data_IF_454645979698
#
_entry.id   IF_454645979698
#
_cell.length_a   1.000
_cell.length_b   1.000
_cell.length_c   1.000
_cell.angle_alpha   90.00
_cell.angle_beta   90.00
_cell.angle_gamma   90.00
#
_symmetry.space_group_name_H-M   'P 1'
#
loop_
_entity.id
_entity.type
_entity.pdbx_description
1 polymer ?
#
# COMPACT_ATOMS: atom_id res chain seq x y z
N UNK A 1 23.86 -72.16 -1.89
CA UNK A 1 23.67 -70.56 -2.61
C UNK A 1 22.38 -69.60 -1.86
N UNK A 2 23.27 -68.59 -0.49
CA UNK A 2 22.27 -67.90 0.06
C UNK A 2 22.44 -66.56 -0.10
N UNK A 3 21.12 -66.29 -0.43
CA UNK A 3 20.81 -64.69 -0.94
C UNK A 3 20.19 -63.90 0.54
N UNK A 4 21.42 -62.78 0.51
CA UNK A 4 21.30 -61.89 1.81
C UNK A 4 20.35 -60.82 1.14
N UNK A 5 19.26 -60.28 1.88
CA UNK A 5 18.13 -59.19 1.90
C UNK A 5 18.32 -58.31 2.63
N UNK A 6 18.98 -57.47 2.02
CA UNK A 6 19.69 -56.08 2.47
C UNK A 6 18.36 -54.86 2.85
N UNK A 7 17.77 -55.10 4.01
CA UNK A 7 16.80 -54.03 4.15
C UNK A 7 16.93 -52.34 4.85
N UNK A 8 16.73 -51.86 3.36
CA UNK A 8 17.40 -50.06 3.50
C UNK A 8 16.37 -49.58 4.37
N UNK A 9 16.62 -49.08 5.34
CA UNK A 9 15.80 -48.07 6.69
C UNK A 9 16.07 -47.09 5.65
N UNK A 10 14.84 -46.87 5.26
CA UNK A 10 14.47 -45.45 5.50
C UNK A 10 14.14 -44.26 6.48
N UNK A 11 15.26 -43.82 6.93
CA UNK A 11 15.16 -42.20 8.08
C UNK A 11 14.26 -41.60 7.70
N UNK A 12 13.17 -41.12 7.71
CA UNK A 12 11.99 -39.95 7.22
C UNK A 12 12.45 -39.03 8.21
N UNK A 13 13.30 -37.79 7.97
CA UNK A 13 12.99 -36.79 9.26
C UNK A 13 11.92 -36.05 9.06
N UNK A 14 11.34 -36.21 10.26
CA UNK A 14 9.72 -35.64 10.39
C UNK A 14 10.35 -34.01 10.89
N UNK A 15 10.45 -32.96 9.92
CA UNK A 15 10.66 -31.85 10.11
C UNK A 15 9.93 -31.27 10.98
N UNK A 16 10.00 -30.68 12.14
CA UNK A 16 9.08 -30.08 12.85
C UNK A 16 8.84 -28.65 12.44
N UNK A 17 8.04 -28.46 11.43
CA UNK A 17 7.49 -27.05 11.34
C UNK A 17 7.22 -25.94 12.47
N UNK A 18 8.00 -25.24 12.97
CA UNK A 18 7.82 -24.22 14.23
C UNK A 18 6.25 -23.75 13.64
N UNK A 19 5.60 -24.07 14.72
CA UNK A 19 4.75 -23.21 14.77
C UNK A 19 4.51 -21.95 14.72
N UNK A 20 4.80 -20.96 13.93
CA UNK A 20 4.39 -19.47 13.83
C UNK A 20 3.00 -19.46 15.20
N UNK A 21 3.56 -18.51 16.06
CA UNK A 21 2.50 -18.33 17.40
C UNK A 21 1.11 -17.06 16.33
N UNK A 22 0.70 -17.65 15.90
CA UNK A 22 -0.47 -17.10 14.65
C UNK A 22 -1.36 -16.36 15.66
N UNK A 23 -1.50 -15.38 16.21
CA UNK A 23 -2.62 -14.25 17.13
C UNK A 23 -4.04 -15.12 17.16
N UNK A 24 -4.60 -15.73 17.91
CA UNK A 24 -5.98 -16.05 18.08
C UNK A 24 -6.79 -15.00 17.43
N UNK A 25 -7.60 -15.68 16.56
CA UNK A 25 -8.49 -14.38 16.03
C UNK A 25 -9.57 -14.09 17.35
N UNK A 26 -9.83 -14.45 18.14
CA UNK A 26 -10.62 -13.02 19.33
C UNK A 26 -9.65 -12.66 20.18
N UNK A 27 -8.06 -12.19 19.86
CA UNK A 27 -7.53 -11.63 20.43
C UNK A 27 -6.94 -10.28 19.85
N UNK A 28 -7.25 -9.00 20.22
CA UNK A 28 -6.94 -7.58 19.48
C UNK A 28 -5.62 -7.37 19.10
N UNK A 29 -5.50 -6.99 17.83
CA UNK A 29 -4.19 -7.14 17.71
C UNK A 29 -3.21 -6.34 18.02
N UNK A 30 -1.70 -6.72 18.06
CA UNK A 30 -0.95 -5.71 18.31
C UNK A 30 -0.51 -4.81 18.02
N UNK A 31 -0.50 -3.51 18.66
CA UNK A 31 0.33 -2.44 18.05
C UNK A 31 2.15 -2.00 17.95
N UNK A 32 2.05 -2.24 16.38
CA UNK A 32 3.78 -1.76 16.25
C UNK A 32 3.67 -0.29 16.32
N UNK A 33 5.54 -0.03 15.56
CA UNK A 33 5.92 1.27 15.54
C UNK A 33 6.82 1.24 14.58
N UNK A 34 7.09 2.29 14.34
CA UNK A 34 7.96 2.47 13.43
C UNK A 34 9.61 2.45 13.52
N UNK A 35 10.45 1.43 14.10
CA UNK A 35 11.99 1.99 14.05
C UNK A 35 12.83 2.57 12.93
N UNK A 36 12.88 3.88 12.74
CA UNK A 36 13.45 4.89 12.05
C UNK A 36 14.84 3.93 11.36
N UNK A 37 15.16 3.55 10.24
CA UNK A 37 16.69 3.41 9.80
C UNK A 37 17.21 4.71 9.71
N UNK A 38 16.49 5.28 8.36
CA UNK A 38 16.98 6.62 7.75
C UNK A 38 15.80 7.51 7.41
N UNK A 39 15.98 8.53 7.31
CA UNK A 39 15.19 10.11 6.66
C UNK A 39 15.76 10.67 5.42
N UNK A 40 14.93 10.72 4.10
CA UNK A 40 15.38 11.28 2.91
C UNK A 40 14.48 12.06 3.19
N UNK A 41 15.25 13.06 2.36
CA UNK A 41 14.19 14.21 1.61
C UNK A 41 12.83 14.04 0.55
N UNK A 42 11.92 14.48 0.46
CA UNK A 42 10.72 14.63 -0.21
C UNK A 42 10.01 15.34 -0.59
N UNK A 43 9.40 15.70 -1.90
CA UNK A 43 8.92 16.57 -2.21
C UNK A 43 7.30 16.71 -1.41
N UNK A 44 7.22 18.02 -0.66
CA UNK A 44 6.43 18.44 0.21
C UNK A 44 5.04 19.03 -0.55
N UNK A 45 5.49 19.32 -1.99
CA UNK A 45 3.71 19.45 -2.57
C UNK A 45 3.80 18.34 -2.79
N UNK A 46 3.83 17.18 -3.10
CA UNK A 46 3.68 15.69 -3.25
C UNK A 46 2.48 15.27 -2.44
N UNK A 47 1.29 15.63 -3.03
CA UNK A 47 0.10 14.87 -2.93
C UNK A 47 0.26 12.91 -2.89
N UNK A 48 0.83 12.40 -2.20
CA UNK A 48 1.21 10.68 -2.29
C UNK A 48 0.21 10.26 -2.49
N UNK A 49 -0.32 9.38 -3.52
CA UNK A 49 -1.54 8.51 -3.42
C UNK A 49 -0.91 6.94 -3.77
N UNK A 50 -0.18 6.80 -3.98
CA UNK A 50 1.04 5.64 -4.33
C UNK A 50 2.48 5.82 -4.18
N UNK A 51 3.01 4.79 -3.73
CA UNK A 51 4.49 4.76 -3.20
C UNK A 51 5.34 3.25 -3.94
N UNK A 52 6.17 3.01 -4.37
CA UNK A 52 6.68 1.61 -5.03
C UNK A 52 8.18 1.98 -4.95
N UNK A 53 9.07 0.81 -4.69
CA UNK A 53 10.04 0.46 -4.49
C UNK A 53 10.47 -0.51 -5.47
N UNK A 54 10.87 -0.40 -6.51
CA UNK A 54 11.68 -1.18 -8.05
C UNK A 54 13.54 -1.09 -7.60
N UNK A 55 14.50 -2.58 -7.58
CA UNK A 55 15.38 -2.45 -8.34
C UNK A 55 16.74 -1.12 -8.23
N UNK A 56 16.75 -0.45 -6.87
CA UNK A 56 16.76 0.88 -6.14
C UNK A 56 16.05 2.07 -7.20
N UNK A 57 14.62 1.83 -7.35
CA UNK A 57 14.31 3.38 -7.25
C UNK A 57 13.38 3.40 -7.09
N UNK A 58 12.61 4.89 -6.86
CA UNK A 58 10.85 5.09 -6.05
C UNK A 58 10.40 5.47 -7.06
N UNK A 59 9.10 4.97 -7.15
CA UNK A 59 8.17 5.72 -7.91
C UNK A 59 6.78 5.95 -7.18
N UNK A 60 6.40 7.10 -7.72
CA UNK A 60 5.75 8.05 -6.85
C UNK A 60 4.12 8.51 -7.68
N UNK A 61 3.17 8.07 -7.04
CA UNK A 61 1.45 8.58 -8.22
C UNK A 61 1.08 9.66 -6.97
N UNK A 62 1.37 10.99 -7.69
CA UNK A 62 0.45 11.99 -7.11
C UNK A 62 -0.73 12.31 -7.19
N UNK A 63 -1.94 12.63 -6.40
CA UNK A 63 -2.69 13.27 -6.57
C UNK A 63 -3.13 14.41 -6.72
N UNK A 64 -4.86 15.06 -7.02
CA UNK A 64 -4.94 16.34 -7.19
C UNK A 64 -5.20 16.90 -8.53
N UNK A 65 -6.49 17.03 -8.91
CA UNK A 65 -6.72 17.18 -9.96
C UNK A 65 -6.20 18.75 -10.73
N UNK A 66 -5.39 18.34 -11.96
CA UNK A 66 -4.56 19.50 -12.70
C UNK A 66 -3.10 19.16 -12.34
N UNK A 67 -2.70 18.38 -11.48
CA UNK A 67 -1.59 18.16 -10.63
C UNK A 67 -0.95 16.88 -10.61
N UNK A 68 -2.20 15.60 -11.01
CA UNK A 68 -1.73 14.47 -10.70
C UNK A 68 -0.46 14.02 -11.93
N UNK A 69 0.32 13.10 -10.97
CA UNK A 69 1.30 12.78 -11.50
C UNK A 69 1.95 11.22 -11.41
N UNK A 70 2.57 10.59 -12.52
CA UNK A 70 3.53 9.22 -12.24
C UNK A 70 4.98 10.26 -12.10
N UNK A 71 5.80 9.93 -10.78
CA UNK A 71 7.10 9.96 -11.02
C UNK A 71 8.17 9.04 -10.81
N UNK A 72 9.49 9.46 -10.82
CA UNK A 72 10.57 8.03 -10.64
C UNK A 72 11.35 9.49 -10.05
N UNK A 73 11.67 8.83 -8.65
CA UNK A 73 12.17 9.97 -7.74
C UNK A 73 13.48 9.34 -7.41
N UNK A 74 14.95 10.28 -7.13
CA UNK A 74 16.05 10.16 -6.45
C UNK A 74 15.80 9.89 -5.00
N UNK A 75 15.97 8.63 -3.85
CA UNK A 75 16.23 8.84 -2.67
C UNK A 75 16.81 9.08 -1.80
N UNK A 76 17.68 9.69 -2.39
CA UNK A 76 18.81 10.42 -1.52
C UNK A 76 18.31 11.88 -1.40
N UNK A 77 17.97 12.61 -2.51
CA UNK A 77 18.21 13.72 -2.84
C UNK A 77 16.62 14.07 -2.38
N UNK A 78 15.86 13.39 -3.35
CA UNK A 78 13.85 13.86 -3.27
C UNK A 78 13.82 14.02 -4.34
N UNK A 79 15.20 14.45 -5.45
CA UNK A 79 14.49 14.89 -6.74
C UNK A 79 13.96 14.04 -7.50
N UNK A 80 12.69 14.73 -8.47
CA UNK A 80 12.17 13.98 -9.84
C UNK A 80 13.03 13.93 -10.78
N UNK A 81 13.27 12.74 -11.10
CA UNK A 81 14.31 12.09 -12.22
C UNK A 81 13.41 12.15 -13.59
N UNK A 82 12.25 11.60 -13.68
CA UNK A 82 10.88 11.72 -14.15
C UNK A 82 10.17 11.74 -14.08
N UNK A 83 9.04 12.43 -14.93
CA UNK A 83 7.46 12.82 -14.91
C UNK A 83 6.95 12.55 -15.89
N UNK A 84 5.69 12.24 -15.62
CA UNK A 84 4.37 11.93 -16.51
C UNK A 84 3.15 12.84 -15.74
N UNK A 85 2.80 14.04 -16.36
CA UNK A 85 1.36 14.80 -16.05
C UNK A 85 0.29 13.61 -16.50
N UNK A 86 -0.53 13.57 -15.83
CA UNK A 86 -1.57 12.88 -15.72
C UNK A 86 -3.01 13.41 -16.20
N UNK A 87 -2.80 14.88 -17.21
CA UNK A 87 -4.19 15.52 -17.49
C UNK A 87 -5.25 14.37 -18.44
N UNK A 88 -6.38 15.09 -18.66
CA UNK A 88 -7.15 15.09 -19.31
C UNK A 88 -7.12 15.87 -21.22
N UNK A 89 -7.31 15.35 -21.89
CA UNK A 89 -7.01 15.87 -23.30
C UNK A 89 -7.77 17.44 -22.76
N UNK A 90 -6.91 18.19 -23.83
CA UNK A 90 -8.21 19.48 -23.38
C UNK A 90 -9.41 19.65 -24.09
N UNK A 91 -10.09 19.18 -24.82
CA UNK A 91 -10.82 18.71 -25.53
C UNK A 91 -11.84 18.58 -24.65
N UNK A 92 -11.37 17.60 -23.40
CA UNK A 92 -12.02 17.05 -22.04
C UNK A 92 -12.75 18.15 -21.75
N UNK A 93 -11.53 18.93 -20.92
CA UNK A 93 -11.76 19.85 -20.24
C UNK A 93 -12.47 21.26 -20.90
N UNK A 94 -12.86 21.30 -21.82
CA UNK A 94 -13.43 22.29 -22.82
C UNK A 94 -14.77 22.05 -22.82
N UNK A 95 -15.49 23.40 -22.96
CA UNK A 95 -17.15 22.75 -23.75
C UNK A 95 -18.38 23.43 -22.64
N UNK A 96 -19.49 22.71 -22.68
CA UNK A 96 -20.59 23.15 -22.00
C UNK A 96 -20.75 22.39 -20.70
N UNK A 97 -19.99 21.40 -20.48
CA UNK A 97 -20.08 20.50 -19.49
C UNK A 97 -18.60 19.52 -19.23
N UNK A 98 -17.30 20.17 -18.74
CA UNK A 98 -16.28 19.96 -19.17
C UNK A 98 -16.15 18.54 -18.01
N UNK A 99 -15.59 17.66 -18.20
CA UNK A 99 -15.41 16.38 -17.61
C UNK A 99 -14.32 16.98 -16.46
N UNK A 100 -14.00 16.67 -15.01
CA UNK A 100 -13.34 17.13 -14.27
C UNK A 100 -11.82 16.41 -14.76
N UNK A 101 -10.59 16.94 -14.41
CA UNK A 101 -9.15 16.09 -14.73
C UNK A 101 -8.87 15.28 -13.51
N UNK A 102 -7.93 13.99 -14.17
CA UNK A 102 -8.03 13.06 -13.29
C UNK A 102 -7.15 13.46 -12.52
N UNK A 103 -7.74 12.68 -10.82
CA UNK A 103 -7.46 12.38 -9.73
C UNK A 103 -6.71 11.31 -9.63
N UNK A 104 -5.06 10.96 -10.08
CA UNK A 104 -4.05 9.83 -9.74
C UNK A 104 -4.43 9.21 -8.16
N UNK A 105 -4.43 8.29 -8.38
CA UNK A 105 -4.35 7.16 -6.59
C UNK A 105 -3.32 6.40 -6.72
N UNK A 106 -3.36 5.43 -6.23
CA UNK A 106 -2.90 3.97 -5.97
C UNK A 106 -1.64 3.99 -7.12
N UNK A 107 -0.66 3.11 -6.62
CA UNK A 107 0.51 2.55 -8.16
C UNK A 107 1.05 1.26 -7.95
N UNK A 108 1.23 0.44 -8.48
CA UNK A 108 1.63 -0.87 -9.08
C UNK A 108 2.40 -1.28 -9.99
N UNK A 109 3.22 -2.21 -9.65
CA UNK A 109 4.43 -2.59 -10.83
C UNK A 109 3.69 -4.41 -11.06
N UNK A 110 3.47 -4.24 -12.28
CA UNK A 110 3.09 -5.90 -12.80
C UNK A 110 4.41 -6.32 -13.84
N UNK A 111 5.10 -6.58 -13.79
CA UNK A 111 6.02 -7.10 -15.09
C UNK A 111 7.04 -5.96 -15.24
N UNK A 112 6.99 -5.09 -16.49
CA UNK A 112 7.59 -4.15 -17.12
C UNK A 112 6.86 -3.09 -16.89
N UNK A 113 5.80 -2.77 -16.31
CA UNK A 113 4.35 -2.20 -16.52
C UNK A 113 4.09 -1.58 -15.22
N UNK A 114 3.96 -0.15 -14.67
CA UNK A 114 3.63 0.54 -14.14
C UNK A 114 1.89 0.66 -14.18
N UNK A 115 1.25 0.48 -13.16
CA UNK A 115 -0.34 0.80 -13.02
C UNK A 115 -0.81 2.31 -12.57
N UNK A 116 -1.55 2.71 -12.63
CA UNK A 116 -1.94 3.47 -11.96
C UNK A 116 -3.19 4.30 -11.61
N UNK A 117 -3.89 4.30 -10.67
CA UNK A 117 -5.33 3.80 -10.72
C UNK A 117 -5.45 5.69 -10.41
N UNK A 118 -6.95 6.14 -11.03
CA UNK A 118 -7.70 7.33 -10.51
C UNK A 118 -8.89 7.05 -9.56
N UNK A 119 -8.91 8.21 -9.56
CA UNK A 119 -10.24 8.03 -7.96
C UNK A 119 -11.32 7.85 -8.66
N UNK A 120 -12.10 8.58 -8.94
CA UNK A 120 -13.74 8.54 -9.35
C UNK A 120 -13.81 8.21 -10.97
N UNK A 121 -12.69 7.99 -11.91
CA UNK A 121 -12.51 8.41 -13.34
C UNK A 121 -13.08 6.68 -14.05
N UNK A 122 -12.41 5.84 -12.60
CA UNK A 122 -12.97 4.43 -13.73
C UNK A 122 -11.60 4.04 -14.31
N UNK A 123 -10.41 4.84 -14.44
CA UNK A 123 -9.52 4.09 -14.75
C UNK A 123 -8.26 3.70 -14.89
N UNK A 124 -7.84 3.07 -15.02
CA UNK A 124 -5.86 2.59 -14.36
C UNK A 124 -5.33 2.39 -16.09
N UNK A 125 -4.23 3.72 -15.47
CA UNK A 125 -3.35 4.07 -16.70
C UNK A 125 -2.11 2.81 -16.78
N UNK A 126 -1.81 2.37 -17.63
CA UNK A 126 -0.37 1.57 -17.67
C UNK A 126 1.11 2.05 -18.24
N UNK A 127 1.35 2.12 -17.87
CA UNK A 127 2.62 2.73 -18.09
C UNK A 127 4.10 2.13 -18.22
N UNK A 128 5.05 1.84 -19.54
CA UNK A 128 6.13 0.90 -19.61
C UNK A 128 7.26 1.61 -18.36
N UNK A 129 8.03 0.23 -18.04
CA UNK A 129 8.56 0.91 -16.89
C UNK A 129 9.90 1.60 -17.03
N UNK A 130 10.33 1.91 -18.52
CA UNK A 130 11.88 2.10 -19.20
C UNK A 130 11.19 3.22 -19.53
N UNK A 131 10.09 3.54 -20.55
CA UNK A 131 10.13 4.73 -21.50
C UNK A 131 9.21 5.60 -20.77
N UNK A 132 8.46 5.14 -19.88
CA UNK A 132 7.74 6.28 -19.04
C UNK A 132 5.94 6.24 -19.66
N UNK A 133 6.25 5.64 -20.96
CA UNK A 133 5.23 5.85 -22.31
C UNK A 133 3.59 5.01 -21.78
N UNK A 134 3.11 6.11 -22.02
CA UNK A 134 1.39 5.19 -21.21
C UNK A 134 0.64 4.15 -22.80
N UNK A 135 0.96 3.11 -22.49
CA UNK A 135 0.65 2.03 -23.49
C UNK A 135 -0.46 1.42 -23.64
N UNK A 136 -1.14 1.35 -21.93
CA UNK A 136 -2.76 0.96 -22.08
C UNK A 136 -3.48 1.69 -21.15
N UNK A 137 -4.96 1.36 -21.56
CA UNK A 137 -5.78 1.99 -19.99
C UNK A 137 -6.91 0.57 -19.69
N UNK A 138 -7.00 0.43 -18.49
CA UNK A 138 -7.73 -0.60 -17.94
C UNK A 138 -8.73 0.23 -17.61
N UNK A 139 -9.79 -0.55 -17.22
CA UNK A 139 -10.96 0.20 -16.57
C UNK A 139 -11.97 -0.84 -15.62
N UNK A 140 -12.50 0.03 -14.34
CA UNK A 140 -13.14 -0.56 -13.30
C UNK A 140 -14.44 0.10 -12.66
N UNK A 141 -15.04 -0.58 -12.00
CA UNK A 141 -16.36 0.13 -11.72
C UNK A 141 -16.22 0.51 -10.23
N UNK A 142 -16.27 1.65 -9.70
CA UNK A 142 -16.58 2.86 -8.55
C UNK A 142 -15.28 3.52 -8.40
N UNK A 143 -15.00 3.44 -7.40
CA UNK A 143 -13.42 4.07 -7.02
C UNK A 143 -12.24 3.85 -6.74
N UNK A 144 -10.97 3.92 -7.32
CA UNK A 144 -9.56 3.33 -7.35
C UNK A 144 -8.99 4.08 -6.07
N UNK A 145 -8.40 3.44 -5.26
CA UNK A 145 -7.87 4.18 -3.69
C UNK A 145 -6.09 3.37 -3.96
N UNK A 146 -5.87 2.55 -3.15
CA UNK A 146 -4.95 2.19 -3.18
C UNK A 146 -4.47 0.25 -4.27
N UNK A 147 -3.72 0.00 -4.34
CA UNK A 147 -3.55 -1.04 -5.05
C UNK A 147 -1.82 -1.88 -4.98
N UNK A 148 -1.68 -3.18 -4.92
CA UNK A 148 -0.98 -3.88 -4.91
C UNK A 148 -0.92 -5.29 -5.30
N UNK A 149 0.37 -5.52 -5.56
CA UNK A 149 0.26 -7.32 -6.26
C UNK A 149 1.06 -8.11 -5.21
N UNK A 150 0.57 -8.98 -5.48
CA UNK A 150 1.35 -9.92 -4.22
C UNK A 150 2.09 -11.48 -5.15
N UNK A 151 2.26 -11.48 -6.34
CA UNK A 151 3.05 -12.16 -7.14
C UNK A 151 2.14 -12.94 -7.93
N UNK A 152 0.46 -13.52 -7.52
CA UNK A 152 -0.68 -13.58 -8.37
C UNK A 152 -1.87 -12.83 -8.83
N UNK A 153 -2.27 -11.76 -7.39
CA UNK A 153 -3.11 -11.22 -7.48
C UNK A 153 -3.09 -9.50 -7.29
N UNK A 154 -3.98 -9.14 -7.84
CA UNK A 154 -3.92 -7.15 -7.35
C UNK A 154 -4.69 -7.64 -6.50
N UNK A 155 -4.11 -6.52 -5.52
CA UNK A 155 -5.41 -6.09 -4.39
C UNK A 155 -5.63 -4.78 -4.84
N UNK A 156 -6.65 -3.80 -4.25
CA UNK A 156 -7.19 -2.52 -4.68
C UNK A 156 -8.11 -2.50 -3.73
N UNK A 157 -8.17 -1.50 -2.73
CA UNK A 157 -8.63 -0.25 -1.98
C UNK A 157 -9.87 0.19 -2.78
N UNK A 158 -10.87 0.81 -2.09
CA UNK A 158 -12.22 1.35 -3.26
C UNK A 158 -13.37 2.30 -2.28
N UNK A 159 -12.33 2.97 -1.06
CA UNK A 159 -13.14 3.64 -0.47
C UNK A 159 -14.01 3.04 1.02
N UNK A 160 -14.13 1.64 0.74
CA UNK A 160 -14.55 0.44 1.58
C UNK A 160 -14.23 0.17 2.75
N UNK A 161 -14.38 -0.79 3.49
CA UNK A 161 -14.21 -1.75 4.26
C UNK A 161 -13.62 -2.58 3.44
N UNK A 162 -13.82 -3.28 2.36
CA UNK A 162 -13.17 -4.17 1.53
C UNK A 162 -12.04 -4.04 0.49
N UNK A 163 -11.72 -5.19 0.56
CA UNK A 163 -10.57 -5.05 -0.33
C UNK A 163 -10.93 -5.75 -1.71
N UNK A 164 -10.90 -5.42 -3.02
CA UNK A 164 -10.89 -6.31 -4.43
C UNK A 164 -10.17 -7.02 -4.36
N UNK A 165 -10.02 -8.67 -5.03
CA UNK A 165 -8.68 -9.18 -5.50
C UNK A 165 -9.10 -8.93 -6.87
N UNK A 166 -8.51 -8.79 -8.01
CA UNK A 166 -8.57 -8.48 -8.85
C UNK A 166 -7.53 -9.38 -10.32
N UNK A 167 -7.50 -9.91 -11.06
CA UNK A 167 -6.85 -10.51 -12.05
C UNK A 167 -5.88 -9.71 -12.75
N UNK A 168 -4.44 -10.24 -12.91
CA UNK A 168 -3.47 -9.28 -13.09
C UNK A 168 -3.24 -8.94 -14.69
N UNK A 169 -3.98 -9.85 -15.34
CA UNK A 169 -3.81 -10.03 -16.86
C UNK A 169 -5.14 -9.06 -17.52
N UNK A 170 -6.30 -9.65 -16.96
CA UNK A 170 -7.53 -9.16 -17.13
C UNK A 170 -7.98 -7.28 -16.68
N UNK A 171 -7.51 -7.30 -15.35
CA UNK A 171 -8.15 -6.42 -14.37
C UNK A 171 -9.25 -6.60 -13.95
N UNK A 172 -9.63 -7.81 -14.19
CA UNK A 172 -11.18 -8.00 -13.91
C UNK A 172 -11.55 -8.29 -12.32
N UNK A 173 -12.67 -7.87 -11.58
CA UNK A 173 -12.88 -8.74 -10.44
C UNK A 173 -12.94 -9.78 -9.87
N UNK A 174 -12.34 -10.81 -9.28
CA UNK A 174 -12.59 -11.57 -8.85
C UNK A 174 -13.71 -11.97 -8.03
N UNK A 175 -13.12 -11.32 -6.82
CA UNK A 175 -13.82 -11.39 -5.26
C UNK A 175 -13.34 -10.45 -4.30
N UNK A 176 -14.48 -9.47 -3.34
CA UNK A 176 -14.32 -8.77 -2.94
C UNK A 176 -14.05 -9.56 -1.67
N UNK A 177 -13.56 -9.59 -0.17
CA UNK A 177 -13.68 -9.31 1.01
C UNK A 177 -13.20 -8.64 2.13
N UNK A 178 -14.38 -8.49 3.20
CA UNK A 178 -13.99 -7.16 4.03
C UNK A 178 -13.03 -7.40 4.75
N UNK A 179 -12.63 -6.61 5.80
CA UNK A 179 -11.23 -6.35 6.46
C UNK A 179 -11.81 -6.37 7.72
N UNK A 180 -11.52 -6.96 8.77
CA UNK A 180 -11.79 -6.82 9.95
C UNK A 180 -10.67 -7.39 11.25
N UNK A 181 -10.92 -6.67 12.29
CA UNK A 181 -9.93 -6.46 13.12
C UNK A 181 -11.17 -6.68 14.47
N UNK A 182 -10.09 -7.27 15.58
CA UNK A 182 -10.75 -7.70 16.84
C UNK A 182 -10.64 -6.30 17.72
N UNK A 183 -11.83 -5.97 18.32
CA UNK A 183 -11.17 -5.08 19.47
C UNK A 183 -12.11 -5.62 20.79
N UNK A 184 -11.76 -4.33 21.74
CA UNK A 184 -12.07 -5.18 22.93
C UNK A 184 -12.27 -3.73 24.07
N UNK A 185 -13.26 -3.75 24.44
CA UNK A 185 -13.77 -2.27 24.73
C UNK A 185 -12.92 -2.31 26.62
N UNK A 186 -12.26 -1.63 26.89
CA UNK A 186 -11.29 -1.42 27.90
C UNK A 186 -12.40 -1.39 29.23
N UNK A 187 -13.59 -0.84 29.13
CA UNK A 187 -14.55 -0.73 30.20
C UNK A 187 -15.42 -1.96 30.51
N UNK A 188 -15.76 -2.52 29.86
CA UNK A 188 -16.53 -3.77 30.21
C UNK A 188 -16.08 -5.30 29.78
N UNK A 189 -14.24 -4.94 29.43
CA UNK A 189 -14.11 -6.48 29.02
C UNK A 189 -14.40 -7.40 27.30
N UNK A 190 -15.80 -6.31 27.31
CA UNK A 190 -16.28 -7.07 26.46
C UNK A 190 -15.26 -7.13 24.89
N UNK A 191 -15.66 -8.45 23.87
CA UNK A 191 -14.17 -8.33 22.88
C UNK A 191 -15.52 -8.72 21.46
N UNK A 192 -15.42 -8.37 20.20
CA UNK A 192 -16.42 -8.04 19.31
C UNK A 192 -15.28 -8.19 18.16
N UNK A 193 -15.88 -8.39 16.78
CA UNK A 193 -14.72 -8.63 15.86
C UNK A 193 -15.63 -7.52 15.44
N UNK A 194 -15.31 -6.23 14.29
CA UNK A 194 -15.50 -5.60 13.75
C UNK A 194 -14.96 -4.98 12.57
N UNK A 195 -15.92 -4.57 11.02
CA UNK A 195 -14.78 -3.98 10.45
C UNK A 195 -14.04 -3.33 10.10
N UNK A 196 -12.94 -2.91 9.63
CA UNK A 196 -12.40 -1.59 9.53
C UNK A 196 -13.47 -0.59 8.76
N UNK A 197 -13.58 0.96 9.31
CA UNK A 197 -14.92 1.67 9.16
C UNK A 197 -14.59 2.05 7.79
N UNK A 198 -15.58 2.31 6.68
CA UNK A 198 -15.67 2.75 5.69
C UNK A 198 -14.75 4.12 5.44
N UNK A 199 -14.35 4.01 4.21
CA UNK A 199 -13.09 4.96 3.58
C UNK A 199 -12.13 5.10 4.33
N UNK A 200 -11.28 4.36 5.17
CA UNK A 200 -10.31 4.44 5.36
C UNK A 200 -9.10 3.41 4.89
N UNK A 201 -9.25 2.11 4.57
CA UNK A 201 -8.43 1.38 3.21
C UNK A 201 -7.98 2.65 2.09
N UNK A 202 -6.47 2.48 2.65
CA UNK A 202 -5.75 3.89 1.02
C UNK A 202 -4.96 3.28 0.56
N UNK A 203 -3.76 3.70 0.60
CA UNK A 203 -2.66 2.94 0.24
C UNK A 203 -2.33 1.63 0.28
N UNK A 204 -1.56 1.00 -0.52
CA UNK A 204 -1.85 -0.69 -0.36
C UNK A 204 -0.20 -1.33 -0.92
N UNK A 205 0.51 -1.83 -0.03
CA UNK A 205 1.53 -2.83 -0.24
C UNK A 205 1.91 -4.02 0.43
N UNK A 206 2.02 -5.38 -0.89
CA UNK A 206 1.83 -6.65 -0.61
C UNK A 206 2.85 -7.13 -0.02
N UNK A 207 3.43 -7.84 1.29
CA UNK A 207 4.64 -8.60 1.71
C UNK A 207 4.40 -10.04 2.12
N UNK A 208 4.97 -10.70 1.15
CA UNK A 208 4.48 -11.97 1.80
C UNK A 208 2.95 -12.27 1.99
N UNK A 209 2.70 -12.91 3.03
CA UNK A 209 1.48 -13.24 3.36
C UNK A 209 0.42 -11.83 3.65
N UNK A 210 0.92 -10.64 3.93
CA UNK A 210 0.09 -9.78 4.13
C UNK A 210 -0.03 -8.78 3.39
N UNK A 211 -1.26 -7.61 3.35
CA UNK A 211 -1.14 -6.39 3.18
C UNK A 211 -1.10 -5.41 3.65
N UNK A 212 -0.07 -4.37 3.81
CA UNK A 212 -0.57 -3.02 4.67
C UNK A 212 -0.75 -2.05 3.85
N UNK A 213 -1.84 -1.44 4.16
CA UNK A 213 -2.83 -0.48 4.21
C UNK A 213 -2.88 0.66 5.08
N UNK A 214 -2.55 1.89 4.44
CA UNK A 214 -2.91 3.26 5.08
C UNK A 214 -4.09 3.09 5.42
N UNK A 215 -4.62 3.86 6.62
CA UNK A 215 -5.68 4.31 7.16
C UNK A 215 -6.16 5.76 7.03
N UNK A 216 -6.45 6.08 5.50
CA UNK A 216 -6.93 7.39 5.69
C UNK A 216 -7.37 8.75 6.99
N UNK A 217 -6.79 9.63 6.59
CA UNK A 217 -7.18 10.54 7.70
C UNK A 217 -6.53 10.24 9.70
N UNK A 218 -5.51 8.95 9.52
CA UNK A 218 -5.28 8.45 10.74
C UNK A 218 -3.14 8.88 10.82
N UNK A 219 -2.75 8.39 11.61
CA UNK A 219 -1.05 8.01 11.39
C UNK A 219 -1.33 6.59 11.50
N UNK A 220 -2.07 5.52 11.36
CA UNK A 220 -2.10 4.09 11.29
C UNK A 220 -1.91 2.99 9.83
N UNK A 221 -0.88 2.43 9.87
CA UNK A 221 -0.77 1.13 8.81
C UNK A 221 -1.56 0.18 9.54
N UNK A 222 -2.71 -0.71 8.85
CA UNK A 222 -3.20 -2.13 9.46
C UNK A 222 -2.56 -3.70 8.32
N UNK A 223 -1.60 -3.76 9.18
CA UNK A 223 -1.38 -5.45 8.61
C UNK A 223 -2.58 -6.59 8.50
N UNK A 224 -2.49 -6.93 7.28
CA UNK A 224 -4.02 -7.62 6.99
C UNK A 224 -3.66 -8.92 6.92
N UNK A 225 -3.93 -9.98 6.69
CA UNK A 225 -3.75 -11.24 6.38
C UNK A 225 -4.20 -11.74 5.24
N UNK A 226 -3.54 -11.62 4.19
CA UNK A 226 -4.67 -11.61 2.97
C UNK A 226 -5.54 -12.44 2.40
N UNK A 227 -5.57 -13.77 3.51
CA UNK A 227 -5.95 -15.03 3.38
C UNK A 227 -7.65 -14.76 4.07
N UNK A 228 -7.37 -13.87 4.54
CA UNK A 228 -8.94 -13.66 5.64
C UNK A 228 -9.32 -12.41 5.61
N UNK A 229 -9.06 -11.71 5.60
CA UNK A 229 -8.93 -10.26 6.02
C UNK A 229 -8.65 -9.80 7.28
N UNK A 230 -7.91 -10.83 8.02
CA UNK A 230 -8.10 -10.19 9.82
C UNK A 230 -6.76 -9.38 9.70
N UNK A 231 -7.18 -8.11 10.38
CA UNK A 231 -5.76 -7.36 10.92
C UNK A 231 -4.95 -8.30 11.80
N UNK A 232 -4.24 -8.16 11.77
CA UNK A 232 -3.10 -8.78 12.60
C UNK A 232 -1.67 -8.02 13.10
N UNK A 233 -1.72 -6.90 12.82
CA UNK A 233 -1.07 -5.69 13.88
C UNK A 233 -1.91 -4.47 13.12
N UNK A 234 -1.70 -3.27 13.96
CA UNK A 234 -1.68 -1.72 13.88
C UNK A 234 -0.49 -1.53 13.72
N UNK A 235 -0.01 -0.13 12.74
CA UNK A 235 1.57 0.24 12.89
C UNK A 235 1.36 1.86 13.30
N UNK A 236 1.61 2.56 14.42
CA UNK A 236 1.41 3.13 14.85
C UNK A 236 2.59 4.29 14.57
N UNK A 237 2.22 4.99 13.39
CA UNK A 237 3.02 5.85 12.89
C UNK A 237 3.14 7.93 13.31
N UNK A 238 2.22 7.49 14.91
CA UNK A 238 2.83 8.65 15.66
C UNK A 238 3.71 9.47 15.88
N UNK A 239 4.25 10.96 15.92
CA UNK A 239 6.25 10.90 15.89
C UNK A 239 6.72 10.88 15.16
N UNK A 240 6.59 10.36 14.08
CA UNK A 240 7.45 10.45 12.59
C UNK A 240 7.60 11.79 12.05
N UNK A 241 6.72 12.53 12.03
CA UNK A 241 6.84 14.17 11.93
C UNK A 241 6.57 15.16 13.56
N UNK A 242 7.16 15.98 13.60
CA UNK A 242 6.61 16.99 14.57
C UNK A 242 5.76 17.90 14.47
N UNK A 243 4.83 18.28 15.26
CA UNK A 243 4.03 18.98 15.56
C UNK A 243 4.05 20.25 14.58
N UNK A 244 5.25 20.84 14.49
CA UNK A 244 5.34 22.15 13.37
C UNK A 244 5.01 21.60 12.01
N UNK A 245 6.10 20.45 11.84
CA UNK A 245 6.09 19.94 10.38
C UNK A 245 4.26 19.08 9.96
N UNK A 246 3.68 18.76 11.00
CA UNK A 246 2.47 18.08 10.66
C UNK A 246 1.94 19.44 10.21
N UNK A 247 1.95 20.30 10.84
CA UNK A 247 1.24 22.42 10.67
C UNK A 247 1.73 22.69 9.49
N UNK A 248 2.83 22.12 9.27
CA UNK A 248 3.23 22.84 7.93
C UNK A 248 2.98 22.30 6.50
N UNK A 249 2.69 20.98 7.11
CA UNK A 249 2.54 20.38 5.65
C UNK A 249 0.54 20.26 5.47
N UNK A 250 -0.21 20.62 6.67
CA UNK A 250 -1.53 20.53 6.72
C UNK A 250 -1.86 21.81 6.45
N UNK A 251 -1.28 23.30 6.25
CA UNK A 251 -1.04 24.85 5.71
C UNK A 251 -0.64 24.58 3.89
N UNK A 252 -0.14 23.80 3.57
CA UNK A 252 0.12 23.18 2.34
C UNK A 252 -1.08 22.99 1.61
N UNK A 253 -1.91 21.69 2.41
CA UNK A 253 -3.17 21.07 1.92
C UNK A 253 -3.88 20.45 3.02
N UNK A 254 -5.02 21.10 3.04
CA UNK A 254 -5.58 20.61 4.61
C UNK A 254 -6.39 18.84 4.76
N UNK A 255 -6.15 18.30 3.71
CA UNK A 255 -5.44 16.47 3.20
C UNK A 255 -4.76 15.88 3.23
N UNK A 256 -3.23 16.66 4.24
CA UNK A 256 -2.00 16.24 4.56
C UNK A 256 -2.32 15.39 5.75
N UNK A 257 -1.66 13.69 5.04
CA UNK A 257 -1.86 12.45 6.21
C UNK A 257 -0.53 11.99 5.87
N UNK A 258 -0.41 10.62 6.68
CA UNK A 258 -0.13 9.58 6.29
C UNK A 258 -0.19 8.91 5.48
N UNK A 259 0.54 8.95 4.18
CA UNK A 259 -0.01 7.97 2.53
C UNK A 259 0.70 7.63 2.21
N UNK A 260 0.97 6.24 1.56
CA UNK A 260 2.42 5.59 0.87
C UNK A 260 3.52 5.23 1.50
N UNK A 261 3.16 3.87 1.70
CA UNK A 261 4.35 2.21 1.56
C UNK A 261 5.16 1.74 0.62
N UNK A 262 6.23 1.33 0.41
CA UNK A 262 7.08 0.80 -0.20
C UNK A 262 7.74 -0.29 0.37
N UNK A 263 7.91 -1.49 0.27
CA UNK A 263 8.77 -2.50 0.81
C UNK A 263 10.28 -2.34 0.23
N UNK A 264 11.28 -2.66 0.76
CA UNK A 264 12.45 -2.86 0.56
C UNK A 264 13.03 -4.31 0.56
N UNK A 265 12.76 -5.38 -0.50
CA UNK A 265 13.40 -6.73 0.11
C UNK A 265 14.68 -6.92 0.16
N UNK A 266 15.46 -6.03 -0.32
CA UNK A 266 17.04 -6.23 -0.30
C UNK A 266 17.39 -5.82 1.52
N UNK A 267 16.78 -5.35 2.31
CA UNK A 267 17.01 -4.57 3.32
C UNK A 267 16.05 -4.76 4.30
N UNK A 268 14.93 -5.22 4.04
CA UNK A 268 13.55 -6.22 4.79
C UNK A 268 12.94 -4.68 5.85
N UNK A 269 12.92 -3.46 5.06
CA UNK A 269 12.91 -2.06 5.49
C UNK A 269 11.43 -1.79 4.75
N UNK A 270 10.91 -0.79 4.86
CA UNK A 270 9.98 -0.40 4.51
C UNK A 270 9.92 1.42 4.63
N UNK A 271 9.78 2.06 3.19
CA UNK A 271 9.69 3.44 2.92
C UNK A 271 8.29 3.75 3.27
N UNK A 272 8.19 4.97 3.76
CA UNK A 272 6.88 5.42 4.37
C UNK A 272 6.88 7.05 4.47
N UNK A 273 5.71 7.47 3.82
CA UNK A 273 5.45 9.19 3.34
C UNK A 273 4.44 9.30 3.99
N UNK A 274 3.84 11.03 3.46
CA UNK A 274 2.58 11.09 3.59
C UNK A 274 2.60 12.25 2.45
N UNK A 275 1.20 12.56 2.09
CA UNK A 275 0.07 13.62 1.26
C UNK A 275 1.18 15.06 1.85
N UNK A 276 2.04 15.72 1.46
CA UNK A 276 2.68 17.09 1.21
C UNK A 276 3.71 16.96 2.52
N UNK A 277 4.21 15.90 2.78
CA UNK A 277 5.12 15.36 3.86
C UNK A 277 6.62 16.12 2.93
N UNK A 278 8.09 16.64 4.00
CA UNK A 278 8.81 17.15 3.49
C UNK A 278 9.89 15.65 3.51
N UNK A 279 9.47 14.76 4.23
CA UNK A 279 10.23 13.43 4.30
C UNK A 279 10.00 12.20 3.87
N UNK A 280 10.63 11.44 3.75
CA UNK A 280 10.49 10.20 3.60
C UNK A 280 11.59 9.21 4.50
N UNK A 281 10.69 8.44 5.12
CA UNK A 281 11.63 7.34 6.17
C UNK A 281 11.45 6.08 5.81
N UNK A 282 12.90 5.38 5.97
CA UNK A 282 13.03 3.72 5.70
C UNK A 282 12.64 3.87 7.14
N UNK A 283 12.01 2.31 7.58
CA UNK A 283 11.51 1.94 8.98
C UNK A 283 11.78 0.30 8.82
N UNK A 284 11.53 0.18 10.12
CA UNK A 284 11.05 -1.75 10.63
C UNK A 284 10.06 -1.22 11.44
N UNK A 285 9.13 -2.29 11.08
CA UNK A 285 7.96 -1.79 12.13
C UNK A 285 7.92 -3.13 13.03
N UNK A 286 8.52 -2.72 14.45
CA UNK A 286 8.78 -3.29 15.78
C UNK A 286 7.84 -3.05 16.85
N UNK A 287 7.55 -4.10 17.60
CA UNK A 287 6.83 -3.79 18.97
C UNK A 287 6.72 -2.56 19.48
N UNK A 288 5.79 -2.17 19.99
CA UNK A 288 5.86 -0.99 20.72
C UNK A 288 6.51 -0.97 22.03
N UNK A 289 7.42 -0.19 22.61
CA UNK A 289 8.30 -1.05 24.15
C UNK A 289 7.18 -0.36 24.82
N UNK A 290 7.03 -0.66 25.95
CA UNK A 290 6.08 -0.96 27.24
C UNK A 290 6.68 -0.28 27.96
#
# INVERSE_FOLDING_TARGET
MRRLLTCLLLMVVLGTASAQNRPSPLTPPPILVPEVVNVFPHDGQAFTQGLLWHNGKLYESTGRRGFSSLREVDLTTGEVLRIVNVNRPESELTGENPLPDYFAEGLVLLGDRLIQLTWTEGEAFVYDLETFERVDTLRYEGEGWGICYDGRYLFMSDSTSYLQVRDPETFELIVSFGVLFVSRNQQTGETRVDLIPAQLLNELECVGDYIYANLWQTDLIAQIDKRNGNVVAFIDARGLLTDEEIIAARQRDPGATLNGIAYNPETDTFFITGKMWDKLFEVRFVPARR
#
